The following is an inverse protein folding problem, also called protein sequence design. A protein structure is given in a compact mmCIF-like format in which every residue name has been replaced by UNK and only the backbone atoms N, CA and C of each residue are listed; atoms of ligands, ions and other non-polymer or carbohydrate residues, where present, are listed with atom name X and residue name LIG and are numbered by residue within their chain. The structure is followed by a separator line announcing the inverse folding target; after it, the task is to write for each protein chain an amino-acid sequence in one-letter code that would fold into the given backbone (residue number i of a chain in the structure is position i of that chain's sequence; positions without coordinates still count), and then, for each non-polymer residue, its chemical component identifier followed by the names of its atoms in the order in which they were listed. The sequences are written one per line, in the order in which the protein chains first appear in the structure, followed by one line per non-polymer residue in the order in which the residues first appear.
data_IF_238833505211
#
_entry.id   IF_238833505211
#
_cell.length_a   1.000
_cell.length_b   1.000
_cell.length_c   1.000
_cell.angle_alpha   90.00
_cell.angle_beta   90.00
_cell.angle_gamma   90.00
#
_symmetry.space_group_name_H-M   'P 1'
#
loop_
_entity.id
_entity.type
_entity.pdbx_description
1 polymer ?
#
# COMPACT_ATOMS: atom_id res chain seq x y z
N UNK A 1 1.97 13.29 -13.96
CA UNK A 1 2.72 12.87 -13.00
C UNK A 1 2.33 12.13 -11.87
N UNK A 2 2.15 10.93 -12.79
CA UNK A 2 1.94 9.51 -12.24
C UNK A 2 2.00 9.27 -10.31
N UNK A 3 1.67 9.54 -9.70
CA UNK A 3 2.31 8.48 -8.41
C UNK A 3 2.87 7.07 -7.78
N UNK A 4 3.70 6.96 -8.06
CA UNK A 4 3.86 5.41 -8.05
C UNK A 4 3.94 4.45 -7.07
N UNK A 5 3.90 5.49 -5.69
CA UNK A 5 3.92 4.81 -4.09
C UNK A 5 2.90 5.10 -3.10
N UNK A 6 2.21 4.33 -2.49
CA UNK A 6 1.46 4.33 -1.28
C UNK A 6 1.77 3.75 -0.17
N UNK A 7 0.96 4.89 0.79
CA UNK A 7 1.26 4.11 2.42
C UNK A 7 0.02 3.22 2.44
N UNK A 8 0.58 2.67 3.58
CA UNK A 8 -0.61 1.71 3.96
C UNK A 8 -1.72 2.19 4.31
N UNK A 9 -1.52 3.67 4.60
CA UNK A 9 -2.68 4.60 5.81
C UNK A 9 -3.74 4.51 4.45
N UNK A 10 -2.82 5.25 3.04
CA UNK A 10 -3.78 6.04 1.39
C UNK A 10 -4.47 4.61 1.17
N UNK A 11 -3.91 3.37 1.71
CA UNK A 11 -4.54 2.15 0.69
C UNK A 11 -5.43 1.52 1.76
N UNK A 12 -5.60 2.21 3.29
CA UNK A 12 -6.48 1.47 4.16
C UNK A 12 -8.27 2.24 3.61
N UNK A 13 -9.54 0.90 3.56
CA UNK A 13 -10.36 1.43 3.08
C UNK A 13 -10.61 1.39 1.98
N UNK A 14 -9.33 1.23 0.91
CA UNK A 14 -9.80 1.28 -0.38
C UNK A 14 -10.59 0.09 -0.85
N UNK A 15 -11.09 0.00 -2.02
CA UNK A 15 -11.73 -1.19 -2.99
C UNK A 15 -10.48 -2.31 -2.84
N UNK A 16 -10.99 -3.14 -2.07
CA UNK A 16 -10.07 -4.65 -2.31
C UNK A 16 -8.88 -4.08 -1.16
N UNK A 17 -9.31 -3.13 -0.67
CA UNK A 17 -7.88 -2.88 0.83
C UNK A 17 -9.04 -3.56 1.93
N UNK A 18 -7.80 -3.89 3.03
CA UNK A 18 -8.42 -3.86 4.47
C UNK A 18 -8.47 -2.54 4.90
N UNK A 19 -9.81 -2.69 6.06
CA UNK A 19 -10.26 -1.38 6.55
C UNK A 19 -9.07 -0.85 7.25
N UNK A 20 -7.78 -1.41 7.52
CA UNK A 20 -6.78 -0.71 8.44
C UNK A 20 -5.22 -0.97 8.07
N UNK A 21 -4.94 -0.22 8.56
CA UNK A 21 -3.07 0.28 8.23
C UNK A 21 -2.39 -1.33 7.98
N UNK A 22 -2.54 -1.68 9.46
CA UNK A 22 -2.18 -2.94 10.31
C UNK A 22 -2.62 -4.18 9.31
N UNK A 23 -3.69 -3.93 8.94
CA UNK A 23 -4.37 -5.02 7.71
C UNK A 23 -3.40 -4.89 6.78
N UNK A 24 -3.90 -4.18 5.66
CA UNK A 24 -2.53 -3.57 4.71
C UNK A 24 -1.71 -4.13 5.09
N UNK A 25 -0.48 -4.13 5.87
CA UNK A 25 0.44 -4.50 5.79
C UNK A 25 0.39 -6.08 6.21
N UNK A 26 0.08 -6.73 6.62
CA UNK A 26 -0.09 -7.74 7.15
C UNK A 26 -0.73 -8.48 5.26
N UNK A 27 -1.19 -7.54 4.57
CA UNK A 27 -1.67 -8.34 3.35
C UNK A 27 -0.34 -8.01 2.39
N UNK A 28 0.03 -6.91 2.38
CA UNK A 28 0.94 -6.47 1.28
C UNK A 28 2.40 -7.30 1.60
N UNK A 29 2.60 -7.86 3.51
CA UNK A 29 3.55 -9.36 3.19
C UNK A 29 3.02 -10.59 2.92
N UNK A 30 1.89 -10.92 2.90
CA UNK A 30 1.25 -12.08 2.42
C UNK A 30 1.62 -12.31 0.96
N UNK A 31 1.18 -10.93 0.41
CA UNK A 31 1.00 -11.45 -1.27
C UNK A 31 2.63 -10.43 -1.94
N UNK A 32 3.64 -10.21 -1.11
CA UNK A 32 4.75 -9.90 -0.98
C UNK A 32 4.91 -8.22 -1.73
N UNK A 33 4.39 -7.75 -1.86
CA UNK A 33 4.18 -6.52 -2.60
C UNK A 33 5.74 -5.88 -2.37
N UNK A 34 6.00 -5.34 -3.32
CA UNK A 34 6.93 -4.61 -3.93
C UNK A 34 6.60 -2.83 -3.08
N UNK A 35 7.54 -3.14 -1.98
CA UNK A 35 7.74 -2.06 -1.05
C UNK A 35 8.87 -1.28 -0.67
N UNK A 36 9.00 0.25 -0.46
CA UNK A 36 10.46 0.52 -0.25
C UNK A 36 10.26 1.50 1.35
N UNK A 37 11.06 1.98 1.85
CA UNK A 37 11.04 2.61 3.26
C UNK A 37 10.63 3.93 2.67
N UNK A 38 10.09 4.64 3.41
CA UNK A 38 9.78 6.16 3.30
C UNK A 38 10.94 6.64 3.42
N UNK A 39 11.23 7.88 2.95
CA UNK A 39 12.12 8.92 3.03
C UNK A 39 12.05 10.21 4.02
N UNK A 40 11.84 9.94 5.16
CA UNK A 40 10.94 10.58 6.29
C UNK A 40 11.14 10.24 7.39
N UNK A 41 10.88 11.09 8.74
CA UNK A 41 11.10 11.07 10.11
C UNK A 41 9.71 9.54 10.53
N UNK A 42 10.01 8.67 11.05
CA UNK A 42 8.47 7.64 11.42
C UNK A 42 8.85 6.35 10.53
N UNK A 43 9.87 5.92 10.17
CA UNK A 43 9.71 4.97 9.55
C UNK A 43 8.74 3.58 8.35
N UNK A 44 7.84 4.78 7.75
CA UNK A 44 6.81 4.18 7.71
C UNK A 44 7.55 3.06 6.07
N UNK A 45 6.77 2.31 5.78
CA UNK A 45 6.40 1.57 4.22
C UNK A 45 5.68 2.11 3.23
N UNK A 46 5.90 2.14 1.96
CA UNK A 46 5.22 2.62 0.95
C UNK A 46 4.98 1.15 -0.12
N UNK A 47 4.24 1.37 -0.70
CA UNK A 47 3.79 -0.06 -1.47
C UNK A 47 3.65 0.85 -3.14
N UNK A 48 4.34 0.19 -4.02
CA UNK A 48 4.16 0.50 -5.36
C UNK A 48 2.95 0.14 -5.88
N UNK A 49 2.20 1.05 -6.62
CA UNK A 49 1.22 0.73 -7.12
C UNK A 49 0.91 -0.76 -8.30
N UNK A 50 1.74 -1.08 -9.01
CA UNK A 50 1.85 -2.52 -9.40
C UNK A 50 1.69 -3.38 -8.79
N UNK A 51 1.96 -3.18 -7.62
CA UNK A 51 1.98 -4.38 -6.56
C UNK A 51 0.44 -4.63 -6.30
N UNK A 52 -0.39 -3.33 -6.41
CA UNK A 52 -1.69 -3.42 -5.65
C UNK A 52 -2.76 -4.38 -6.28
N UNK A 53 -3.91 -4.70 -5.55
CA UNK A 53 -4.67 -5.50 -6.28
C UNK A 53 -5.69 -4.97 -7.81
N UNK A 54 -6.15 -5.77 -8.37
CA UNK A 54 -6.85 -4.81 -9.25
C UNK A 54 -8.18 -3.96 -8.90
N UNK A 55 -8.82 -4.22 -8.23
CA UNK A 55 -9.81 -3.22 -7.48
C UNK A 55 -9.23 -1.95 -7.13
N UNK A 56 -7.90 -2.03 -6.44
CA UNK A 56 -7.56 -0.44 -6.12
C UNK A 56 -6.88 0.17 -7.23
N UNK A 57 -6.19 -0.65 -7.82
CA UNK A 57 -5.63 -0.09 -8.99
C UNK A 57 -7.00 0.78 -10.20
N UNK A 58 -7.99 -0.17 -10.09
CA UNK A 58 -9.36 0.36 -11.02
C UNK A 58 -9.80 1.87 -10.66
N UNK A 59 -10.01 2.50 -9.01
CA UNK A 59 -10.61 3.01 -8.43
C UNK A 59 -10.12 4.36 -8.61
#
# INVERSE_FOLDING_TARGET
MSREWFTAKELAGLPGMPATHSAVVRRAKADAWSHRCRAGRGGGREYAFASLPVETQAA
#
